data_IF_890247777336
#
_entry.id   IF_890247777336
#
_cell.length_a   1.000
_cell.length_b   1.000
_cell.length_c   1.000
_cell.angle_alpha   90.00
_cell.angle_beta   90.00
_cell.angle_gamma   90.00
#
_symmetry.space_group_name_H-M   'P 1'
#
loop_
_entity.id
_entity.type
_entity.pdbx_description
1 polymer ?
#
# COMPACT_ATOMS: atom_id res chain seq x y z
N UNK A 1 7.38 8.81 12.44
CA UNK A 1 7.23 7.20 11.47
C UNK A 1 6.13 8.02 11.09
N UNK A 2 5.92 8.03 9.95
CA UNK A 2 4.42 8.69 9.10
C UNK A 2 4.09 7.27 8.81
N UNK A 3 2.89 6.84 9.22
CA UNK A 3 1.47 5.78 8.97
C UNK A 3 2.27 6.04 7.19
N UNK A 4 2.39 5.72 6.42
CA UNK A 4 1.69 5.81 5.10
C UNK A 4 0.02 4.81 5.31
N UNK A 5 -0.58 6.16 5.23
CA UNK A 5 -2.42 6.06 5.00
C UNK A 5 -2.36 4.94 4.21
N UNK A 6 -3.25 3.49 4.24
CA UNK A 6 -3.46 2.43 3.62
C UNK A 6 -4.39 2.60 2.42
N UNK A 7 -4.84 3.84 2.59
CA UNK A 7 -5.28 4.25 1.61
C UNK A 7 -4.74 4.03 -0.04
N UNK A 8 -3.31 4.24 0.23
CA UNK A 8 -2.64 4.23 -1.03
C UNK A 8 -1.46 3.13 -0.76
N UNK A 9 -1.81 1.84 -0.18
CA UNK A 9 -1.35 0.73 -0.69
C UNK A 9 -1.32 -0.03 -2.44
N UNK A 10 -0.26 0.21 -2.82
CA UNK A 10 -0.09 -0.25 -4.47
C UNK A 10 -0.20 0.89 -5.13
N UNK A 11 -0.88 1.73 -4.44
CA UNK A 11 -1.04 2.95 -5.25
C UNK A 11 0.27 4.27 -5.23
N UNK A 12 1.23 3.97 -4.69
CA UNK A 12 2.19 4.95 -4.87
C UNK A 12 3.68 4.08 -4.97
N UNK A 13 4.74 5.20 -5.43
CA UNK A 13 6.09 4.67 -6.45
C UNK A 13 6.66 5.28 -5.99
N UNK A 14 7.47 4.72 -5.43
CA UNK A 14 9.12 6.02 -4.22
C UNK A 14 10.44 6.08 -5.33
N UNK A 15 11.03 6.92 -5.88
CA UNK A 15 12.09 6.79 -7.06
C UNK A 15 13.08 8.29 -6.26
N UNK A 16 13.99 8.18 -6.60
CA UNK A 16 14.72 9.57 -6.83
C UNK A 16 14.85 10.83 -8.04
N UNK A 17 14.98 11.95 -7.25
CA UNK A 17 15.69 12.91 -8.13
C UNK A 17 17.21 12.96 -8.58
N UNK A 18 17.34 13.36 -9.69
CA UNK A 18 19.03 13.48 -10.38
C UNK A 18 19.27 14.65 -9.28
N UNK A 19 19.13 16.01 -9.27
CA UNK A 19 19.48 16.95 -8.99
C UNK A 19 19.17 17.14 -7.30
N UNK A 20 17.13 17.14 -7.17
CA UNK A 20 16.34 17.51 -6.17
C UNK A 20 16.51 18.51 -5.84
N UNK A 21 15.50 19.00 -5.14
CA UNK A 21 14.61 20.30 -4.38
C UNK A 21 15.91 20.84 -3.22
N UNK A 22 16.06 22.13 -3.16
CA UNK A 22 17.03 22.68 -1.75
C UNK A 22 16.16 23.23 -0.88
N UNK A 23 15.55 22.57 0.19
CA UNK A 23 14.92 23.36 1.20
C UNK A 23 15.31 23.30 2.56
N UNK A 24 15.60 24.07 3.45
CA UNK A 24 15.94 24.18 4.65
C UNK A 24 17.97 23.60 4.83
N UNK A 25 18.67 24.09 3.86
CA UNK A 25 19.85 23.44 3.57
C UNK A 25 20.16 22.63 3.23
N UNK A 26 19.52 21.41 2.51
CA UNK A 26 19.85 20.73 2.03
C UNK A 26 19.17 20.01 0.82
N UNK A 27 20.05 19.19 -0.07
CA UNK A 27 18.91 18.64 -1.17
C UNK A 27 18.27 17.53 -1.07
N UNK A 28 16.72 17.60 -0.81
CA UNK A 28 16.16 16.42 -0.75
C UNK A 28 15.86 15.76 -2.35
N UNK A 29 16.02 14.60 -2.86
CA UNK A 29 16.15 13.75 -3.68
C UNK A 29 15.13 12.55 -3.68
N UNK A 30 14.93 11.84 -2.59
CA UNK A 30 14.36 10.74 -2.67
C UNK A 30 12.59 11.24 -2.65
N UNK A 31 11.60 10.53 -3.54
CA UNK A 31 10.05 11.28 -2.86
C UNK A 31 9.18 10.16 -3.14
N UNK A 32 7.87 10.00 -2.80
CA UNK A 32 7.02 9.11 -3.26
C UNK A 32 6.02 9.91 -3.60
N UNK A 33 5.64 9.16 -4.35
CA UNK A 33 4.48 10.32 -5.56
C UNK A 33 3.25 9.14 -5.53
N UNK A 34 1.85 9.30 -5.30
CA UNK A 34 0.82 8.29 -5.33
C UNK A 34 0.22 8.75 -6.92
N UNK A 35 -0.44 7.71 -7.41
CA UNK A 35 -1.56 7.95 -8.63
C UNK A 35 -2.48 9.43 -8.02
N UNK A 36 -2.35 10.25 -9.57
CA UNK A 36 -3.46 11.18 -9.32
C UNK A 36 -5.19 10.62 -9.52
N UNK A 37 -5.32 11.53 -8.58
CA UNK A 37 -7.22 11.26 -8.74
C UNK A 37 -7.81 12.64 -9.28
N UNK A 38 -9.15 12.16 -9.68
CA UNK A 38 -9.11 13.40 -10.45
C UNK A 38 -10.06 14.37 -9.65
N UNK A 39 -9.82 14.64 -8.70
CA UNK A 39 -9.74 16.06 -7.71
C UNK A 39 -8.78 16.45 -7.48
N UNK A 40 -7.74 15.94 -7.78
CA UNK A 40 -6.38 16.91 -8.59
C UNK A 40 -5.92 17.93 -9.24
N UNK A 41 -6.62 17.05 -10.33
CA UNK A 41 -6.62 17.95 -11.89
C UNK A 41 -7.65 18.60 -11.81
N UNK A 42 -8.84 18.72 -10.94
CA UNK A 42 -9.97 19.79 -10.84
C UNK A 42 -9.49 21.05 -10.05
N UNK A 43 -8.91 20.58 -8.97
CA UNK A 43 -7.89 21.44 -8.02
C UNK A 43 -6.95 22.06 -8.74
N UNK A 44 -5.96 21.72 -9.21
CA UNK A 44 -4.80 22.34 -9.81
C UNK A 44 -5.46 23.36 -10.84
N UNK A 45 -6.65 23.01 -11.73
CA UNK A 45 -7.02 24.29 -12.70
C UNK A 45 -7.85 24.99 -12.24
N UNK A 46 -8.80 24.83 -10.83
CA UNK A 46 -9.27 25.72 -10.24
C UNK A 46 -8.16 26.53 -9.41
N UNK A 47 -7.32 26.19 -9.42
CA UNK A 47 -5.82 27.09 -8.51
C UNK A 47 -5.44 28.07 -9.49
N UNK A 48 -5.29 27.20 -10.92
CA UNK A 48 -4.67 28.27 -11.41
C UNK A 48 -5.56 28.41 -13.23
N UNK A 49 -6.86 28.86 -13.03
CA UNK A 49 -7.82 28.57 -13.92
C UNK A 49 -7.47 29.66 -15.34
N UNK A 50 -6.37 30.17 -15.38
CA UNK A 50 -5.49 31.26 -16.43
C UNK A 50 -3.96 30.74 -16.80
N UNK A 51 -3.84 29.73 -15.86
CA UNK A 51 -2.53 29.14 -16.04
C UNK A 51 -1.85 28.52 -17.19
N UNK A 52 -0.71 28.40 -17.66
CA UNK A 52 -0.37 27.55 -18.42
C UNK A 52 -0.03 26.22 -18.04
N UNK A 53 -0.86 25.22 -19.05
CA UNK A 53 -0.70 23.71 -18.71
C UNK A 53 0.49 23.06 -17.76
N UNK A 54 1.90 24.52 -17.95
CA UNK A 54 3.00 23.23 -17.50
C UNK A 54 2.54 23.78 -15.84
N UNK A 55 1.70 24.52 -15.59
CA UNK A 55 1.79 25.13 -14.30
C UNK A 55 0.92 24.53 -13.58
N UNK A 56 -0.17 24.26 -14.58
CA UNK A 56 -1.06 23.35 -13.77
C UNK A 56 -0.80 21.92 -13.79
N UNK A 57 -0.13 21.05 -14.35
CA UNK A 57 0.78 20.10 -14.57
C UNK A 57 1.44 19.90 -13.76
N UNK A 58 2.45 20.61 -12.81
CA UNK A 58 3.10 20.81 -11.74
C UNK A 58 2.41 20.89 -10.78
N UNK A 59 1.38 21.79 -10.40
CA UNK A 59 0.54 21.62 -9.15
C UNK A 59 -0.43 20.05 -8.87
N UNK A 60 -0.52 19.76 -10.25
CA UNK A 60 -1.26 18.37 -10.00
C UNK A 60 -0.21 17.21 -9.69
N UNK A 61 1.17 17.38 -9.77
CA UNK A 61 2.41 16.67 -9.34
C UNK A 61 2.73 17.20 -7.48
N UNK A 62 2.52 18.28 -7.47
CA UNK A 62 2.65 19.00 -5.90
C UNK A 62 1.57 17.77 -5.17
N UNK A 63 0.06 18.01 -5.83
CA UNK A 63 -1.21 17.18 -5.15
C UNK A 63 -0.78 15.65 -5.01
N UNK A 64 0.32 15.01 -5.75
CA UNK A 64 0.74 13.78 -5.57
C UNK A 64 1.63 13.22 -4.88
N UNK A 65 2.52 14.25 -4.75
CA UNK A 65 3.67 14.00 -3.96
C UNK A 65 3.35 13.97 -2.16
N UNK A 66 3.40 12.52 -1.76
CA UNK A 66 3.20 12.39 -0.48
C UNK A 66 4.53 13.05 0.46
N UNK A 67 5.72 12.59 -0.44
CA UNK A 67 7.00 13.36 0.62
C UNK A 67 8.15 13.55 -0.65
N UNK A 68 8.83 14.39 -0.37
CA UNK A 68 10.12 15.06 -0.71
C UNK A 68 11.26 15.05 0.06
N UNK A 69 11.87 14.09 0.24
CA UNK A 69 13.04 13.89 1.46
C UNK A 69 12.81 13.96 2.63
N UNK A 70 12.63 15.10 3.48
CA UNK A 70 12.40 15.50 4.59
C UNK A 70 11.84 16.82 4.70
N UNK A 71 11.44 17.15 3.69
CA UNK A 71 10.61 18.39 3.26
C UNK A 71 8.64 18.38 4.26
N UNK A 72 8.41 19.16 4.88
CA UNK A 72 7.25 19.10 5.20
C UNK A 72 6.00 19.27 4.52
N UNK A 73 5.16 18.76 4.51
CA UNK A 73 3.77 18.49 3.79
C UNK A 73 3.49 19.83 3.42
N UNK A 74 3.50 20.87 4.30
CA UNK A 74 3.28 22.42 4.45
C UNK A 74 3.95 23.29 3.58
N UNK A 75 5.37 22.59 3.45
CA UNK A 75 6.08 23.63 2.69
C UNK A 75 6.45 23.16 1.55
N UNK A 76 5.84 22.10 1.24
CA UNK A 76 5.69 21.11 -0.58
C UNK A 76 5.11 22.00 -1.15
N UNK A 77 5.23 23.57 -1.52
CA UNK A 77 4.25 24.23 -2.15
C UNK A 77 4.90 24.31 -3.58
N UNK A 78 3.53 24.59 -4.81
CA UNK A 78 4.20 24.41 -6.49
C UNK A 78 4.75 26.02 -6.66
N UNK A 79 5.72 26.69 -5.52
CA UNK A 79 6.48 27.90 -5.50
C UNK A 79 7.70 26.91 -5.62
N UNK A 80 7.87 26.33 -4.46
CA UNK A 80 9.00 25.72 -3.97
C UNK A 80 9.28 24.84 -5.40
N UNK A 81 8.68 23.98 -5.70
CA UNK A 81 8.62 22.84 -7.20
C UNK A 81 9.33 23.92 -8.00
N UNK A 82 8.54 24.62 -8.09
CA UNK A 82 8.39 25.61 -9.47
C UNK A 82 10.63 26.16 -9.61
N UNK A 83 10.70 26.62 -8.21
CA UNK A 83 12.01 27.08 -7.99
C UNK A 83 12.98 26.30 -7.94
N UNK A 84 12.86 25.15 -7.40
CA UNK A 84 14.10 24.49 -7.21
C UNK A 84 14.39 22.84 -7.76
N UNK A 85 12.98 22.83 -8.68
CA UNK A 85 13.26 21.21 -9.64
C UNK A 85 14.12 22.16 -11.02
N UNK A 86 14.56 21.12 -11.19
CA UNK A 86 15.20 21.09 -12.44
C UNK A 86 14.45 20.42 -13.76
N UNK A 87 13.92 20.77 -14.55
CA UNK A 87 13.38 19.50 -16.49
C UNK A 87 13.41 18.49 -16.30
N UNK A 88 14.70 18.18 -15.85
CA UNK A 88 15.16 16.69 -15.78
C UNK A 88 14.28 16.14 -14.29
N UNK A 89 14.23 16.96 -13.30
CA UNK A 89 13.80 16.17 -12.60
C UNK A 89 12.43 15.98 -12.46
N UNK A 90 11.79 17.26 -12.52
CA UNK A 90 10.49 17.24 -13.45
C UNK A 90 9.93 16.07 -14.14
N UNK A 91 10.74 15.60 -15.49
CA UNK A 91 10.74 14.58 -16.55
C UNK A 91 10.56 13.52 -15.41
N UNK A 92 11.50 12.94 -14.51
CA UNK A 92 11.41 11.96 -13.85
C UNK A 92 10.32 11.74 -12.89
N UNK A 93 9.95 12.88 -12.50
CA UNK A 93 8.36 13.00 -12.08
C UNK A 93 7.42 12.73 -12.99
N UNK A 94 7.34 13.22 -14.16
CA UNK A 94 6.49 12.20 -14.89
C UNK A 94 6.54 11.47 -15.22
N UNK A 95 7.53 10.44 -15.31
CA UNK A 95 8.02 9.59 -15.72
C UNK A 95 7.28 8.44 -14.92
N UNK A 96 7.33 8.88 -13.40
CA UNK A 96 6.86 8.37 -12.64
C UNK A 96 5.73 7.91 -12.03
N UNK A 97 4.72 9.18 -12.40
CA UNK A 97 3.40 9.45 -12.77
C UNK A 97 2.88 8.03 -14.25
N UNK A 98 3.14 8.22 -14.85
CA UNK A 98 3.15 7.38 -16.16
C UNK A 98 3.26 5.73 -15.55
N UNK A 99 4.23 5.52 -14.78
CA UNK A 99 4.17 4.08 -14.63
C UNK A 99 3.32 3.79 -13.94
N UNK A 100 3.43 4.72 -13.03
CA UNK A 100 1.94 4.22 -11.51
C UNK A 100 0.96 4.33 -12.50
N UNK A 101 0.43 4.95 -13.38
CA UNK A 101 -0.91 4.53 -13.83
C UNK A 101 -0.60 2.82 -15.13
N UNK A 102 0.19 2.68 -15.55
CA UNK A 102 0.63 1.77 -16.41
C UNK A 102 0.09 0.08 -15.21
N UNK A 103 0.63 0.83 -13.96
CA UNK A 103 0.84 -0.79 -13.09
C UNK A 103 -0.46 -0.47 -12.25
N UNK A 104 -1.36 0.30 -12.16
CA UNK A 104 -2.52 0.31 -11.65
C UNK A 104 -3.36 -0.24 -12.71
N UNK A 105 -3.27 0.56 -14.11
CA UNK A 105 -4.35 -0.42 -15.49
C UNK A 105 -3.72 -1.97 -15.39
N UNK A 106 -2.31 -2.56 -15.03
CA UNK A 106 -2.33 -4.03 -14.98
C UNK A 106 -2.55 -4.60 -14.53
N UNK A 107 -3.19 -4.32 -12.47
CA UNK A 107 -3.50 -4.18 -11.59
C UNK A 107 -4.80 -4.60 -11.63
N UNK A 108 -5.78 -3.53 -12.27
CA UNK A 108 -6.97 -3.85 -12.35
C UNK A 108 -7.73 -4.77 -13.45
N UNK A 109 -6.77 -4.91 -14.85
CA UNK A 109 -6.76 -5.83 -15.36
C UNK A 109 -6.82 -7.36 -15.01
N UNK A 110 -5.66 -7.78 -14.00
CA UNK A 110 -5.56 -9.19 -13.39
C UNK A 110 -6.59 -9.59 -12.59
N UNK A 111 -7.24 -8.34 -11.69
CA UNK A 111 -8.22 -8.50 -10.91
C UNK A 111 -9.92 -8.97 -11.58
N UNK A 112 -9.89 -7.87 -12.95
CA UNK A 112 -10.65 -8.54 -13.56
C UNK A 112 -11.01 -10.27 -13.99
N UNK A 113 -9.64 -10.66 -14.81
CA UNK A 113 -9.32 -11.35 -15.03
C UNK A 113 -9.33 -12.92 -14.05
N UNK A 114 -8.86 -12.58 -12.80
CA UNK A 114 -8.72 -13.42 -12.01
C UNK A 114 -10.20 -13.51 -11.15
N UNK A 115 -11.31 -12.43 -11.24
CA UNK A 115 -12.85 -12.60 -10.96
C UNK A 115 -13.42 -13.10 -11.92
N UNK A 116 -13.20 -13.36 -13.13
CA UNK A 116 -13.82 -14.04 -14.63
C UNK A 116 -13.31 -14.98 -14.41
N UNK A 117 -12.34 -15.58 -14.30
CA UNK A 117 -12.06 -17.20 -14.01
C UNK A 117 -12.42 -17.69 -12.82
N UNK A 118 -12.49 -17.09 -11.56
CA UNK A 118 -13.45 -17.39 -10.32
C UNK A 118 -15.11 -17.89 -10.82
N UNK A 119 -15.50 -17.57 -11.30
CA UNK A 119 -16.55 -17.68 -11.85
C UNK A 119 -16.98 -18.64 -12.97
N UNK A 120 -15.77 -19.07 -13.89
CA UNK A 120 -16.18 -20.00 -14.61
C UNK A 120 -15.79 -21.44 -13.72
N UNK A 121 -13.97 -21.14 -12.86
CA UNK A 121 -13.94 -22.24 -12.30
C UNK A 121 -13.91 -22.19 -10.70
N UNK A 122 -15.41 -22.58 -10.14
CA UNK A 122 -15.36 -21.62 -8.55
C UNK A 122 -14.47 -23.10 -8.10
N UNK A 123 -13.44 -22.22 -6.66
CA UNK A 123 -12.69 -23.52 -6.65
C UNK A 123 -13.77 -24.78 -5.64
N UNK A 124 -13.32 -26.11 -5.79
CA UNK A 124 -14.06 -27.38 -5.31
C UNK A 124 -13.85 -26.83 -3.50
N UNK A 125 -15.75 -26.48 -2.77
CA UNK A 125 -14.90 -25.86 -1.32
C UNK A 125 -15.02 -27.54 -0.74
N UNK A 126 -13.90 -27.64 0.17
CA UNK A 126 -13.60 -29.22 0.88
C UNK A 126 -14.64 -29.76 1.28
N UNK A 127 -14.66 -30.87 0.88
CA UNK A 127 -16.52 -31.52 1.72
C UNK A 127 -16.24 -30.77 3.33
N UNK A 128 -17.63 -30.78 3.42
CA UNK A 128 -18.26 -30.14 4.51
C UNK A 128 -17.69 -31.45 5.43
N UNK A 129 -16.80 -31.16 6.55
CA UNK A 129 -16.76 -32.34 7.72
C UNK A 129 -18.00 -32.66 8.15
N UNK A 130 -18.46 -33.60 8.41
CA UNK A 130 -19.64 -33.74 8.95
C UNK A 130 -19.55 -33.98 10.44
N UNK A 131 -20.02 -33.43 11.26
CA UNK A 131 -19.48 -33.53 12.69
C UNK A 131 -20.10 -34.76 13.13
N UNK A 132 -20.66 -35.11 12.66
CA UNK A 132 -21.05 -36.65 13.49
C UNK A 132 -19.90 -37.89 13.24
N UNK A 133 -18.61 -37.46 12.66
CA UNK A 133 -17.46 -38.48 12.32
C UNK A 133 -15.80 -38.22 13.12
N UNK A 134 -16.05 -37.56 14.12
CA UNK A 134 -15.18 -37.18 15.06
C UNK A 134 -15.80 -37.74 16.66
N UNK A 135 -17.28 -37.94 16.55
CA UNK A 135 -17.48 -37.98 18.00
C UNK A 135 -17.15 -40.25 18.35
N UNK A 136 -16.79 -40.49 17.10
CA UNK A 136 -16.40 -41.97 17.07
C UNK A 136 -14.72 -42.28 17.70
N UNK A 137 -14.08 -40.89 17.40
CA UNK A 137 -12.45 -41.59 18.20
C UNK A 137 -12.20 -41.14 19.28
N UNK A 138 -13.61 -39.95 19.80
CA UNK A 138 -12.45 -39.94 21.71
C UNK A 138 -13.56 -40.59 22.45
N UNK A 139 -14.12 -42.09 22.03
CA UNK A 139 -14.61 -42.93 22.93
C UNK A 139 -13.28 -43.90 23.24
N UNK A 140 -12.33 -44.31 22.50
CA UNK A 140 -11.48 -45.53 22.60
C UNK A 140 -10.28 -44.88 23.52
N UNK A 141 -9.99 -43.28 24.04
CA UNK A 141 -9.19 -43.25 24.94
C UNK A 141 -9.66 -43.41 26.24
N UNK A 142 -10.96 -43.43 26.51
CA UNK A 142 -11.44 -43.55 28.09
C UNK A 142 -11.79 -44.71 28.62
N UNK A 143 -11.04 -46.23 28.03
CA UNK A 143 -11.28 -47.13 28.59
C UNK A 143 -9.84 -48.31 28.95
N UNK A 144 -9.15 -47.72 29.14
CA UNK A 144 -7.32 -48.13 29.52
C UNK A 144 -6.81 -47.34 30.33
N UNK A 145 -7.24 -47.01 31.58
CA UNK A 145 -6.91 -46.07 32.86
C UNK A 145 -7.55 -46.47 33.74
N UNK A 146 -7.55 -47.72 34.75
CA UNK A 146 -7.97 -48.61 35.32
C UNK A 146 -7.72 -49.71 35.76
N UNK A 147 -7.06 -49.51 36.80
CA UNK A 147 -5.86 -50.76 36.99
C UNK A 147 -4.74 -50.28 38.28
N UNK A 148 -5.32 -50.38 39.51
CA UNK A 148 -4.40 -50.45 40.87
C UNK A 148 -2.89 -50.95 40.77
N UNK A 149 -2.43 -50.29 41.97
CA UNK A 149 -1.77 -50.84 42.34
C UNK A 149 -1.03 -50.36 43.62
N UNK A 150 -1.71 -50.69 45.20
CA UNK A 150 -0.76 -50.54 46.05
C UNK A 150 -0.45 -49.67 47.06
N UNK A 151 -0.43 -48.97 47.97
CA UNK A 151 0.28 -47.83 48.46
C UNK A 151 1.39 -48.12 49.40
N UNK A 152 1.83 -47.47 50.43
CA UNK A 152 2.41 -47.46 51.74
C UNK A 152 2.84 -46.04 52.15
N UNK A 153 2.24 -45.86 53.80
CA UNK A 153 2.64 -44.64 54.52
C UNK A 153 3.79 -45.47 55.03
N UNK A 154 4.71 -44.28 55.70
CA UNK A 154 3.96 -43.40 57.32
C UNK A 154 4.95 -42.06 56.78
N UNK A 155 4.27 -40.78 57.15
CA UNK A 155 4.18 -40.31 59.03
C UNK A 155 5.53 -40.77 59.55
N UNK A 156 6.14 -38.90 59.27
CA UNK A 156 6.51 -38.29 60.97
C UNK A 156 8.24 -36.93 60.13
N UNK A 157 7.36 -36.04 60.32
CA UNK A 157 8.39 -35.08 61.79
C UNK A 157 9.37 -34.74 61.47
#
# INVERSE_FOLDING_TARGET
MNQADNRWDGLTITKELAIGVYYAGTRHKSFTLRVAMAGDLIAAQEAHPQGPLQLVTLEVYRQQLLSLGAIPAEALTTELLRAELSEGDLALIAAADEALEKSSRRRARHRRLATHRARLYPPRLPPRRNPLHDQARDRRSRRSAGGSQVGRHPLRQ
#
